data_IF_666670007554
#
_entry.id   IF_666670007554
#
_cell.length_a   1.000
_cell.length_b   1.000
_cell.length_c   1.000
_cell.angle_alpha   90.00
_cell.angle_beta   90.00
_cell.angle_gamma   90.00
#
_symmetry.space_group_name_H-M   'P 1'
#
loop_
_entity.id
_entity.type
_entity.pdbx_description
1 polymer ?
#
# COMPACT_ATOMS: atom_id res chain seq x y z
N UNK A 1 26.53 26.48 63.91
CA UNK A 1 25.11 26.11 64.03
C UNK A 1 25.20 24.76 63.43
N UNK A 2 25.40 23.68 63.78
CA UNK A 2 25.34 22.28 63.29
C UNK A 2 24.19 21.17 63.82
N UNK A 3 23.14 21.66 63.52
CA UNK A 3 21.90 20.36 63.49
C UNK A 3 22.36 19.16 63.58
N UNK A 4 22.42 18.35 64.67
CA UNK A 4 22.53 17.14 64.63
C UNK A 4 21.26 16.23 64.27
N UNK A 5 21.14 15.22 63.20
CA UNK A 5 20.74 14.56 62.87
C UNK A 5 20.46 13.38 63.80
N UNK A 6 19.57 13.52 65.10
CA UNK A 6 19.56 12.08 65.62
C UNK A 6 18.77 10.79 64.47
N UNK A 7 19.42 9.43 64.94
CA UNK A 7 19.00 8.47 64.70
C UNK A 7 18.36 8.01 65.58
N UNK A 8 16.88 7.54 65.09
CA UNK A 8 16.17 7.06 66.19
C UNK A 8 16.23 5.93 65.80
N UNK A 9 17.28 5.13 67.12
CA UNK A 9 17.62 3.61 66.83
C UNK A 9 15.98 3.42 67.62
N UNK A 10 15.44 2.50 66.98
CA UNK A 10 14.21 2.17 68.22
C UNK A 10 14.91 1.38 68.78
N UNK A 11 13.87 1.87 70.51
CA UNK A 11 14.46 1.36 71.94
C UNK A 11 14.00 0.09 71.98
N UNK A 12 14.39 -0.88 71.40
CA UNK A 12 14.24 -2.44 71.40
C UNK A 12 14.11 -2.72 73.03
N UNK A 13 14.67 -2.15 73.94
CA UNK A 13 14.60 -2.24 75.72
C UNK A 13 13.97 -3.13 75.72
N UNK A 14 12.72 -3.15 76.22
CA UNK A 14 11.51 -3.44 76.28
C UNK A 14 11.10 -5.54 75.82
N UNK A 15 11.69 -6.01 74.90
CA UNK A 15 11.61 -7.10 74.53
C UNK A 15 12.90 -7.80 74.75
N UNK A 16 12.95 -8.45 75.55
CA UNK A 16 14.06 -9.74 76.44
C UNK A 16 14.74 -10.74 75.36
N UNK A 17 13.07 -11.07 74.74
CA UNK A 17 13.48 -12.35 73.78
C UNK A 17 14.32 -11.91 72.46
N UNK A 18 13.51 -10.76 71.99
CA UNK A 18 14.32 -10.21 70.50
C UNK A 18 15.81 -9.84 70.94
N UNK A 19 15.90 -9.33 71.79
CA UNK A 19 18.20 -9.12 71.88
C UNK A 19 18.67 -10.35 72.37
N UNK A 20 17.88 -11.20 72.58
CA UNK A 20 19.33 -12.80 72.47
C UNK A 20 18.95 -13.58 71.31
N UNK A 21 18.34 -13.15 70.00
CA UNK A 21 18.67 -13.70 69.00
C UNK A 21 19.97 -13.35 68.23
N UNK A 22 20.84 -14.12 68.43
CA UNK A 22 22.24 -13.99 67.52
C UNK A 22 21.82 -13.87 66.10
N UNK A 23 22.14 -13.25 65.16
CA UNK A 23 21.89 -13.44 63.82
C UNK A 23 22.99 -14.38 63.52
N UNK A 24 22.44 -15.31 62.68
CA UNK A 24 23.36 -16.57 62.18
C UNK A 24 24.27 -15.38 61.41
N UNK A 25 25.61 -15.93 61.31
CA UNK A 25 26.73 -15.87 59.90
C UNK A 25 26.23 -15.80 58.56
N UNK A 26 25.34 -16.57 58.07
CA UNK A 26 24.95 -16.43 56.88
C UNK A 26 23.74 -15.71 56.95
N UNK A 27 22.90 -15.12 57.79
CA UNK A 27 22.32 -13.87 56.96
C UNK A 27 23.00 -12.84 56.88
N UNK A 28 24.16 -12.79 58.34
CA UNK A 28 24.85 -11.53 57.91
C UNK A 28 25.93 -11.38 56.15
N UNK A 29 26.25 -12.79 55.69
CA UNK A 29 26.50 -12.83 54.94
C UNK A 29 25.93 -12.13 53.43
N UNK A 30 24.47 -13.23 53.36
CA UNK A 30 23.76 -12.64 52.46
C UNK A 30 23.40 -11.01 52.98
N UNK A 31 23.19 -10.55 53.76
CA UNK A 31 22.43 -9.15 53.88
C UNK A 31 24.03 -7.87 53.18
N UNK A 32 25.29 -8.44 53.47
CA UNK A 32 26.07 -7.76 53.10
C UNK A 32 26.24 -8.03 51.25
N UNK A 33 25.65 -9.39 50.73
CA UNK A 33 25.69 -9.26 49.59
C UNK A 33 24.43 -8.84 48.16
N UNK A 34 23.40 -8.97 49.60
CA UNK A 34 21.97 -7.95 49.06
C UNK A 34 22.96 -6.65 49.08
N UNK A 35 23.46 -5.74 49.88
CA UNK A 35 23.84 -4.51 50.13
C UNK A 35 24.64 -4.25 49.00
N UNK A 36 25.33 -4.87 48.34
CA UNK A 36 26.10 -5.09 47.32
C UNK A 36 25.34 -5.42 45.58
N UNK A 37 25.19 -6.15 45.85
CA UNK A 37 23.79 -6.61 44.68
C UNK A 37 22.82 -5.61 44.35
N UNK A 38 22.25 -5.27 45.12
CA UNK A 38 21.38 -3.66 44.80
C UNK A 38 21.89 -2.63 44.25
N UNK A 39 22.89 -1.98 44.73
CA UNK A 39 23.70 -0.75 44.20
C UNK A 39 23.99 -1.31 42.68
N UNK A 40 24.86 -2.52 42.39
CA UNK A 40 25.27 -3.04 41.69
C UNK A 40 24.27 -3.28 40.69
N UNK A 41 23.45 -3.86 40.81
CA UNK A 41 22.18 -4.23 39.63
C UNK A 41 21.70 -2.12 39.24
N UNK A 42 21.31 -1.48 40.00
CA UNK A 42 20.84 0.09 39.75
C UNK A 42 22.43 0.39 38.94
N UNK A 43 23.56 0.06 39.24
CA UNK A 43 24.75 0.82 38.05
C UNK A 43 24.14 0.23 36.89
N UNK A 44 23.88 -1.04 36.92
CA UNK A 44 23.94 -1.88 35.47
C UNK A 44 22.39 -1.46 34.72
N UNK A 45 21.24 -1.17 35.52
CA UNK A 45 19.72 -0.66 34.60
C UNK A 45 20.03 0.62 34.07
N UNK A 46 20.83 1.44 34.54
CA UNK A 46 20.94 2.80 33.94
C UNK A 46 22.29 2.84 33.51
N UNK A 47 23.46 1.89 32.92
CA UNK A 47 24.66 2.52 32.87
C UNK A 47 24.37 1.74 31.12
N UNK A 48 23.96 0.54 31.21
CA UNK A 48 23.96 -0.27 30.08
C UNK A 48 22.63 -0.01 28.73
N UNK A 49 23.39 0.34 27.33
CA UNK A 49 22.10 1.06 26.15
C UNK A 49 21.81 -0.09 26.20
N UNK A 50 19.84 -0.24 26.30
CA UNK A 50 19.60 -1.39 24.96
C UNK A 50 19.13 -0.70 24.29
N UNK A 51 18.73 -1.15 23.32
CA UNK A 51 18.21 -0.93 22.21
C UNK A 51 16.63 -1.18 21.71
N UNK A 52 15.78 -0.48 21.68
CA UNK A 52 14.20 -1.00 21.39
C UNK A 52 13.93 -1.08 20.36
N UNK A 53 13.06 -2.10 19.99
CA UNK A 53 12.91 -2.73 18.74
C UNK A 53 11.26 -2.81 18.77
N UNK A 54 10.59 -2.71 17.74
CA UNK A 54 9.67 -2.55 17.20
C UNK A 54 9.00 -4.08 16.27
N UNK A 55 8.58 -5.45 17.48
CA UNK A 55 8.82 -6.59 16.14
C UNK A 55 7.61 -6.32 15.58
N UNK A 56 7.64 -7.01 14.30
CA UNK A 56 6.51 -7.17 13.14
C UNK A 56 6.66 -8.97 12.32
N UNK A 57 5.53 -9.27 12.20
CA UNK A 57 5.43 -10.58 11.12
C UNK A 57 5.40 -10.33 9.71
N UNK A 58 5.52 -10.61 8.98
CA UNK A 58 4.62 -10.66 7.47
C UNK A 58 5.72 -11.67 6.70
N UNK A 59 5.47 -11.19 5.53
CA UNK A 59 6.29 -12.55 4.56
C UNK A 59 6.97 -11.51 3.19
N UNK A 60 7.48 -12.20 2.56
CA UNK A 60 8.38 -11.72 1.95
C UNK A 60 7.41 -11.80 0.36
N UNK A 61 7.47 -10.21 -0.23
CA UNK A 61 6.97 -10.46 -1.43
C UNK A 61 7.74 -9.52 -2.45
N UNK A 62 7.39 -9.06 -3.86
CA UNK A 62 7.69 -8.30 -4.98
C UNK A 62 7.64 -7.12 -4.59
N UNK A 63 8.18 -6.15 -4.46
CA UNK A 63 8.77 -4.53 -4.77
C UNK A 63 7.23 -4.37 -5.73
N UNK A 64 7.52 -4.66 -7.24
CA UNK A 64 6.61 -3.97 -7.94
C UNK A 64 5.44 -5.56 -8.04
N UNK A 65 4.29 -4.86 -7.82
CA UNK A 65 2.84 -5.60 -7.98
C UNK A 65 2.91 -6.65 -8.99
N UNK A 66 3.56 -6.01 -10.16
CA UNK A 66 3.62 -7.07 -11.63
C UNK A 66 4.36 -7.63 -11.13
N UNK A 67 5.36 -8.27 -11.05
CA UNK A 67 6.47 -9.18 -10.11
C UNK A 67 5.79 -10.36 -9.61
N UNK A 68 4.62 -10.35 -9.22
CA UNK A 68 3.66 -11.04 -8.21
C UNK A 68 3.25 -12.12 -9.52
N UNK A 69 2.96 -12.79 -8.63
CA UNK A 69 2.02 -14.11 -9.71
C UNK A 69 1.17 -13.44 -10.50
N UNK A 70 1.07 -14.07 -11.80
CA UNK A 70 -0.24 -13.49 -12.53
C UNK A 70 -1.21 -14.39 -12.82
N UNK A 71 -2.15 -13.83 -12.80
CA UNK A 71 -3.47 -15.02 -13.58
C UNK A 71 -3.65 -14.25 -14.84
N UNK A 72 -3.30 -15.49 -15.83
CA UNK A 72 -3.96 -15.12 -17.09
C UNK A 72 -5.62 -15.79 -17.50
N UNK A 73 -6.33 -15.31 -17.57
CA UNK A 73 -7.85 -15.52 -17.80
C UNK A 73 -8.40 -15.30 -18.79
N UNK A 74 -9.68 -16.09 -18.96
CA UNK A 74 -10.02 -16.17 -21.01
C UNK A 74 -10.74 -14.56 -21.25
N UNK A 75 -10.09 -13.94 -22.30
CA UNK A 75 -10.79 -12.97 -22.60
C UNK A 75 -12.12 -12.67 -23.01
N UNK A 76 -12.66 -14.18 -24.08
CA UNK A 76 -13.76 -14.65 -24.72
C UNK A 76 -14.64 -15.77 -24.79
N UNK A 77 -15.57 -16.30 -24.20
CA UNK A 77 -15.67 -17.97 -23.75
C UNK A 77 -15.41 -18.42 -25.06
N UNK A 78 -15.49 -20.08 -24.77
CA UNK A 78 -15.35 -20.73 -25.97
C UNK A 78 -14.83 -21.81 -25.35
N UNK A 79 -14.46 -22.53 -26.16
CA UNK A 79 -13.66 -24.48 -25.95
C UNK A 79 -12.35 -24.17 -26.25
N UNK A 80 -11.43 -24.70 -25.34
CA UNK A 80 -9.37 -24.10 -25.61
C UNK A 80 -9.43 -25.54 -27.16
N UNK A 81 -9.38 -25.13 -27.93
CA UNK A 81 -8.90 -26.00 -29.03
C UNK A 81 -6.89 -26.72 -28.76
N UNK A 82 -6.11 -26.01 -28.11
CA UNK A 82 -4.80 -26.01 -28.00
C UNK A 82 -4.29 -25.34 -27.07
N UNK A 83 -3.48 -26.05 -26.01
CA UNK A 83 -2.94 -25.25 -25.12
C UNK A 83 -0.81 -25.48 -25.80
N UNK A 84 -0.66 -24.18 -25.96
CA UNK A 84 1.03 -24.37 -26.69
C UNK A 84 1.76 -24.40 -25.43
N UNK A 85 1.77 -23.83 -24.14
CA UNK A 85 2.43 -24.27 -23.03
C UNK A 85 2.29 -25.28 -22.38
N UNK A 86 3.45 -25.85 -21.37
CA UNK A 86 2.98 -26.84 -19.89
C UNK A 86 3.31 -26.33 -18.96
N UNK A 87 3.11 -26.75 -17.71
CA UNK A 87 3.61 -26.84 -16.79
C UNK A 87 4.70 -26.58 -16.25
N UNK A 88 5.29 -25.67 -15.42
CA UNK A 88 6.84 -25.10 -15.55
C UNK A 88 7.57 -24.84 -16.51
N UNK A 89 6.85 -24.79 -18.02
CA UNK A 89 7.61 -24.06 -18.88
C UNK A 89 7.97 -22.33 -18.47
N UNK A 90 9.15 -22.05 -19.28
CA UNK A 90 9.24 -20.28 -19.40
C UNK A 90 8.83 -19.87 -20.60
N UNK A 91 7.80 -18.56 -20.53
CA UNK A 91 7.33 -17.87 -21.41
C UNK A 91 7.93 -16.71 -21.12
N UNK A 92 7.49 -16.12 -23.10
CA UNK A 92 8.47 -14.34 -23.04
C UNK A 92 6.88 -13.69 -22.77
N UNK A 93 6.36 -12.63 -23.04
CA UNK A 93 5.64 -11.77 -23.57
C UNK A 93 5.48 -11.92 -24.34
N UNK A 94 4.01 -12.12 -24.68
CA UNK A 94 3.01 -12.30 -26.11
C UNK A 94 3.45 -13.78 -26.71
N UNK A 95 4.05 -14.39 -25.89
CA UNK A 95 3.86 -16.55 -26.13
C UNK A 95 2.66 -16.49 -26.20
N UNK A 96 1.96 -17.26 -27.28
CA UNK A 96 0.63 -17.78 -26.94
C UNK A 96 0.56 -18.84 -26.05
N UNK A 97 -0.21 -18.85 -25.17
CA UNK A 97 -0.77 -19.64 -24.20
C UNK A 97 -1.50 -21.07 -24.41
N UNK A 98 -2.93 -20.20 -25.03
CA UNK A 98 -4.33 -21.30 -25.19
C UNK A 98 -4.59 -21.02 -26.67
N UNK A 99 -5.49 -21.61 -27.29
CA UNK A 99 -6.27 -21.05 -28.77
C UNK A 99 -7.40 -21.21 -28.14
N UNK A 100 -8.51 -20.49 -27.64
CA UNK A 100 -9.97 -20.28 -27.73
C UNK A 100 -10.55 -20.48 -28.92
N UNK A 101 -11.76 -21.15 -28.84
CA UNK A 101 -12.26 -21.45 -30.41
C UNK A 101 -13.48 -21.14 -29.88
N UNK A 102 -14.35 -20.56 -30.57
CA UNK A 102 -15.97 -20.32 -30.45
C UNK A 102 -16.28 -21.51 -30.71
N UNK A 103 -17.65 -22.08 -30.36
CA UNK A 103 -18.61 -23.62 -31.10
C UNK A 103 -18.98 -23.36 -31.91
N UNK A 104 -19.40 -22.41 -32.55
CA UNK A 104 -19.77 -22.06 -33.79
C UNK A 104 -18.69 -22.00 -35.04
N UNK A 105 -18.51 -22.97 -35.55
CA UNK A 105 -17.59 -23.33 -36.57
C UNK A 105 -17.92 -21.71 -37.86
N UNK A 106 -19.09 -21.49 -37.99
CA UNK A 106 -19.77 -20.74 -38.84
C UNK A 106 -19.47 -19.08 -38.77
N UNK A 107 -19.25 -18.71 -37.15
CA UNK A 107 -19.65 -17.40 -36.68
C UNK A 107 -18.85 -16.34 -37.75
N UNK A 108 -17.41 -16.82 -37.95
CA UNK A 108 -17.02 -15.81 -38.67
C UNK A 108 -17.08 -15.58 -40.05
N UNK A 109 -18.16 -16.82 -41.17
CA UNK A 109 -18.89 -16.28 -42.35
C UNK A 109 -20.12 -15.11 -42.00
N UNK A 110 -20.35 -15.49 -40.67
CA UNK A 110 -22.01 -15.19 -40.51
C UNK A 110 -21.78 -13.68 -39.91
N UNK A 111 -20.56 -13.05 -39.26
CA UNK A 111 -19.78 -11.84 -38.80
C UNK A 111 -19.45 -11.14 -40.46
N UNK A 112 -18.85 -11.63 -40.94
CA UNK A 112 -18.67 -11.10 -42.31
C UNK A 112 -19.43 -11.30 -43.79
N UNK A 113 -20.58 -11.56 -43.34
CA UNK A 113 -21.79 -11.25 -44.14
C UNK A 113 -22.81 -10.45 -43.58
N UNK A 114 -22.61 -9.71 -41.83
CA UNK A 114 -23.47 -9.00 -40.99
C UNK A 114 -23.01 -7.80 -41.91
N UNK A 115 -21.52 -7.90 -41.15
CA UNK A 115 -21.01 -6.53 -41.52
C UNK A 115 -21.27 -5.93 -43.35
N UNK A 116 -21.04 -6.98 -44.08
CA UNK A 116 -21.32 -6.24 -44.99
C UNK A 116 -22.79 -5.61 -45.31
N UNK A 117 -23.76 -6.68 -45.30
CA UNK A 117 -25.34 -6.07 -44.91
C UNK A 117 -25.29 -4.88 -44.30
N UNK A 118 -24.62 -4.57 -43.37
CA UNK A 118 -24.58 -2.94 -42.25
C UNK A 118 -23.56 -1.94 -43.27
N UNK A 119 -22.79 -2.15 -43.79
CA UNK A 119 -22.21 -1.27 -44.86
C UNK A 119 -22.92 -0.84 -46.21
N UNK A 120 -23.21 -2.12 -46.65
CA UNK A 120 -24.53 -1.09 -47.43
C UNK A 120 -25.44 -0.75 -47.20
N UNK A 121 -26.09 -0.94 -45.73
CA UNK A 121 -27.22 -0.07 -44.76
C UNK A 121 -26.77 1.33 -44.99
N UNK A 122 -25.51 1.39 -44.41
CA UNK A 122 -24.70 2.76 -44.32
C UNK A 122 -24.73 3.93 -45.64
N UNK A 123 -24.28 3.26 -46.76
CA UNK A 123 -24.07 3.64 -48.10
C UNK A 123 -25.32 3.92 -48.13
N UNK A 124 -26.28 3.25 -48.39
CA UNK A 124 -27.65 3.56 -48.46
C UNK A 124 -28.61 5.04 -48.05
N UNK A 125 -28.25 4.80 -46.69
CA UNK A 125 -28.44 5.65 -45.67
C UNK A 125 -27.74 6.73 -46.15
N UNK A 126 -26.24 6.79 -46.48
CA UNK A 126 -25.40 7.97 -46.50
C UNK A 126 -26.35 9.32 -48.07
N UNK A 127 -26.37 8.06 -48.94
CA UNK A 127 -27.09 8.61 -50.21
C UNK A 127 -28.56 9.17 -49.90
N UNK A 128 -29.30 8.69 -49.40
CA UNK A 128 -30.07 9.09 -49.16
C UNK A 128 -30.39 10.38 -48.20
N UNK A 129 -29.24 10.68 -47.04
CA UNK A 129 -29.39 11.86 -46.29
C UNK A 129 -28.80 13.45 -47.88
N UNK A 130 -27.45 12.78 -48.08
CA UNK A 130 -27.23 13.61 -49.26
C UNK A 130 -28.70 14.13 -50.51
N UNK A 131 -29.32 13.34 -50.62
CA UNK A 131 -30.48 13.46 -51.69
C UNK A 131 -31.56 14.50 -50.76
N UNK A 132 -31.64 13.78 -48.97
CA UNK A 132 -32.57 14.83 -48.19
C UNK A 132 -32.10 16.32 -48.23
N UNK A 133 -31.01 16.20 -48.16
CA UNK A 133 -29.75 17.94 -48.25
C UNK A 133 -29.85 18.28 -48.80
N UNK A 134 -30.02 18.28 -50.01
CA UNK A 134 -30.28 18.69 -51.56
C UNK A 134 -31.85 19.44 -51.44
N UNK A 135 -32.52 18.77 -51.26
CA UNK A 135 -34.02 18.53 -51.35
C UNK A 135 -33.87 20.26 -49.97
N UNK A 136 -33.34 20.04 -48.70
CA UNK A 136 -33.63 20.94 -47.52
C UNK A 136 -33.14 22.36 -48.41
N UNK A 137 -32.18 22.37 -48.84
CA UNK A 137 -31.00 23.66 -49.68
C UNK A 137 -32.19 24.02 -50.93
N UNK A 138 -33.12 23.05 -51.27
CA UNK A 138 -33.76 23.38 -52.76
C UNK A 138 -35.17 24.34 -51.73
N UNK A 139 -35.95 24.17 -50.55
CA UNK A 139 -36.74 24.32 -49.95
C UNK A 139 -36.62 25.28 -49.42
N UNK A 140 -34.93 25.78 -48.73
CA UNK A 140 -34.55 27.31 -47.82
C UNK A 140 -34.59 27.83 -49.40
N UNK A 141 -33.92 27.87 -50.57
CA UNK A 141 -33.68 29.03 -51.93
C UNK A 141 -35.61 29.22 -52.12
N UNK A 142 -36.52 28.25 -52.14
CA UNK A 142 -37.73 28.93 -52.57
C UNK A 142 -38.90 29.05 -50.97
N UNK A 143 -38.40 29.04 -49.82
CA UNK A 143 -38.73 29.96 -49.05
C UNK A 143 -38.34 30.99 -49.15
N UNK A 144 -37.27 31.27 -48.58
CA UNK A 144 -36.45 32.80 -49.06
C UNK A 144 -37.06 34.22 -49.81
N UNK A 145 -37.43 33.17 -51.18
CA UNK A 145 -38.27 33.81 -52.45
C UNK A 145 -39.32 33.82 -51.95
N UNK A 146 -40.25 33.29 -51.14
CA UNK A 146 -41.53 33.44 -50.64
C UNK A 146 -42.35 32.58 -51.85
N UNK A 147 -41.60 31.27 -52.60
CA UNK A 147 -42.54 30.69 -53.38
C UNK A 147 -42.94 29.15 -52.59
N UNK A 148 -42.18 28.88 -51.22
CA UNK A 148 -42.62 27.75 -50.60
C UNK A 148 -43.63 28.12 -49.31
N UNK A 149 -44.00 27.27 -48.56
CA UNK A 149 -44.86 27.44 -47.00
C UNK A 149 -43.44 26.95 -45.82
N UNK A 150 -43.39 27.53 -44.88
CA UNK A 150 -42.73 27.32 -43.77
C UNK A 150 -42.83 25.67 -43.13
N UNK A 151 -44.07 24.89 -43.50
CA UNK A 151 -44.76 23.85 -42.64
C UNK A 151 -43.53 22.67 -44.11
N UNK A 152 -43.30 23.19 -44.96
CA UNK A 152 -42.99 22.53 -46.12
C UNK A 152 -41.44 22.22 -45.85
N UNK A 153 -40.79 23.27 -45.62
CA UNK A 153 -39.30 23.37 -45.09
C UNK A 153 -38.49 22.78 -43.90
N UNK A 154 -39.69 22.95 -43.09
CA UNK A 154 -39.63 22.25 -41.60
C UNK A 154 -39.54 21.05 -41.82
N UNK A 155 -40.40 20.20 -43.11
CA UNK A 155 -40.56 18.62 -42.67
C UNK A 155 -39.40 18.12 -43.75
N UNK A 156 -38.86 19.41 -44.32
CA UNK A 156 -37.38 18.68 -45.29
C UNK A 156 -36.53 18.24 -43.99
N UNK A 157 -36.70 19.54 -42.88
CA UNK A 157 -35.93 19.54 -42.34
C UNK A 157 -35.57 18.45 -41.07
N UNK A 158 -37.13 17.72 -40.69
CA UNK A 158 -37.42 16.84 -40.21
C UNK A 158 -36.76 15.23 -40.81
N UNK A 159 -36.97 15.25 -42.00
CA UNK A 159 -36.70 14.32 -42.66
C UNK A 159 -35.00 13.92 -43.39
N UNK A 160 -33.92 15.36 -42.84
CA UNK A 160 -32.68 14.81 -42.74
C UNK A 160 -32.66 14.59 -41.28
N UNK A 161 -33.05 15.33 -40.79
CA UNK A 161 -32.90 14.75 -38.85
C UNK A 161 -33.48 12.96 -38.62
N UNK A 162 -34.52 12.80 -39.95
CA UNK A 162 -34.80 11.11 -39.32
C UNK A 162 -33.90 10.49 -40.11
N UNK A 163 -33.34 10.82 -40.77
CA UNK A 163 -32.12 10.22 -42.27
C UNK A 163 -30.80 9.69 -40.79
N UNK A 164 -30.55 10.95 -40.55
CA UNK A 164 -29.11 11.04 -39.69
C UNK A 164 -29.15 10.42 -38.60
N UNK A 165 -30.68 9.83 -37.83
CA UNK A 165 -30.80 8.83 -37.15
C UNK A 165 -30.54 7.48 -37.48
N UNK A 166 -31.19 7.42 -38.45
CA UNK A 166 -30.89 6.16 -39.15
C UNK A 166 -29.60 5.89 -39.92
N UNK A 167 -28.60 7.07 -39.93
CA UNK A 167 -27.36 6.63 -40.45
C UNK A 167 -26.59 6.60 -39.12
N UNK A 168 -26.75 7.11 -37.96
CA UNK A 168 -26.06 7.27 -36.62
C UNK A 168 -26.31 5.47 -36.31
N UNK A 169 -27.94 4.99 -36.03
CA UNK A 169 -28.19 3.59 -35.81
C UNK A 169 -27.13 2.78 -36.65
N UNK A 170 -27.03 2.49 -38.17
CA UNK A 170 -26.42 1.87 -38.92
C UNK A 170 -25.14 1.70 -38.27
N UNK A 171 -24.32 3.19 -38.02
CA UNK A 171 -22.81 3.16 -37.63
C UNK A 171 -22.37 2.29 -36.31
N UNK A 172 -23.60 2.04 -35.52
CA UNK A 172 -23.74 1.83 -33.96
C UNK A 172 -24.15 0.07 -34.40
N UNK A 173 -24.25 0.14 -35.68
CA UNK A 173 -24.84 -1.89 -35.89
C UNK A 173 -23.66 -2.14 -36.07
N UNK A 174 -22.74 -1.11 -36.76
CA UNK A 174 -21.40 -1.65 -37.68
C UNK A 174 -20.29 -1.36 -36.45
N UNK A 175 -20.12 -0.86 -35.73
CA UNK A 175 -19.46 -0.72 -34.60
C UNK A 175 -19.69 -2.19 -33.60
N UNK A 176 -20.78 -2.29 -33.21
CA UNK A 176 -20.81 -3.83 -33.00
C UNK A 176 -20.46 -4.98 -33.68
N UNK A 177 -20.57 -5.19 -34.79
CA UNK A 177 -20.08 -6.40 -35.49
C UNK A 177 -18.36 -5.88 -35.76
N UNK A 178 -18.20 -4.77 -35.95
CA UNK A 178 -16.52 -4.66 -35.34
C UNK A 178 -16.12 -5.06 -34.73
N UNK A 179 -16.38 -4.93 -33.35
CA UNK A 179 -16.08 -5.47 -31.80
C UNK A 179 -16.64 -6.50 -31.85
N UNK A 180 -17.37 -7.65 -32.02
CA UNK A 180 -17.35 -9.14 -32.53
C UNK A 180 -16.08 -9.73 -33.24
N UNK A 181 -15.87 -8.79 -34.38
CA UNK A 181 -14.63 -9.35 -35.25
C UNK A 181 -13.50 -9.49 -34.76
N UNK A 182 -13.50 -8.18 -33.81
CA UNK A 182 -11.90 -8.04 -32.98
C UNK A 182 -11.66 -8.48 -31.86
N UNK A 183 -12.90 -9.23 -31.21
CA UNK A 183 -12.85 -10.21 -30.33
C UNK A 183 -12.35 -11.73 -30.67
N UNK A 184 -12.20 -11.79 -32.32
CA UNK A 184 -11.46 -12.89 -32.48
C UNK A 184 -10.04 -12.86 -32.61
N UNK A 185 -9.42 -12.07 -32.48
CA UNK A 185 -8.14 -11.97 -32.02
C UNK A 185 -7.75 -12.19 -30.65
N UNK A 186 -8.57 -12.06 -29.74
CA UNK A 186 -8.41 -12.78 -28.42
C UNK A 186 -9.25 -14.11 -28.04
N UNK A 187 -9.10 -14.73 -29.39
CA UNK A 187 -9.02 -15.98 -29.33
C UNK A 187 -7.60 -16.58 -28.99
N UNK A 188 -6.94 -16.03 -29.46
CA UNK A 188 -5.27 -16.22 -28.82
C UNK A 188 -4.85 -15.91 -27.53
N UNK A 189 -5.15 -16.56 -26.44
CA UNK A 189 -4.55 -15.72 -25.77
C UNK A 189 -2.95 -15.96 -24.97
N UNK A 190 -2.34 -14.92 -25.17
CA UNK A 190 -0.84 -14.75 -24.94
C UNK A 190 -0.63 -14.44 -23.84
N UNK A 191 0.70 -14.61 -23.02
CA UNK A 191 1.48 -14.12 -21.82
C UNK A 191 1.57 -12.87 -21.92
N UNK A 192 1.10 -12.08 -20.41
CA UNK A 192 1.50 -10.74 -20.65
C UNK A 192 2.90 -10.24 -20.29
N UNK A 193 3.57 -10.81 -19.55
CA UNK A 193 5.30 -10.74 -19.59
C UNK A 193 5.64 -12.26 -19.27
N UNK A 194 7.29 -11.68 -19.28
CA UNK A 194 8.13 -13.11 -19.14
C UNK A 194 7.39 -13.82 -17.77
N UNK A 195 8.14 -15.17 -18.04
CA UNK A 195 7.45 -15.92 -16.58
C UNK A 195 7.97 -17.19 -16.92
N UNK A 196 7.39 -18.56 -15.51
CA UNK A 196 7.24 -19.32 -15.45
C UNK A 196 5.67 -19.93 -15.39
N UNK A 197 5.16 -20.61 -16.23
CA UNK A 197 4.01 -21.17 -15.85
C UNK A 197 3.94 -22.16 -14.42
N UNK A 198 3.27 -22.22 -13.82
CA UNK A 198 2.93 -22.54 -12.03
C UNK A 198 1.86 -23.93 -12.55
N UNK A 199 0.51 -22.93 -13.63
CA UNK A 199 -0.27 -24.14 -13.58
C UNK A 199 -1.32 -23.86 -14.81
N UNK A 200 -1.41 -24.45 -15.26
CA UNK A 200 -2.33 -24.61 -16.35
C UNK A 200 -3.45 -25.50 -16.21
N UNK A 201 -5.41 -24.60 -15.96
CA UNK A 201 -5.83 -25.07 -16.33
C UNK A 201 -6.44 -26.03 -17.06
N UNK A 202 -6.08 -27.17 -16.57
CA UNK A 202 -6.27 -27.93 -17.86
C UNK A 202 -7.30 -28.75 -18.20
N UNK A 203 -8.42 -29.06 -16.64
CA UNK A 203 -9.87 -29.24 -17.25
C UNK A 203 -10.63 -28.58 -18.15
N UNK A 204 -10.37 -27.22 -18.19
CA UNK A 204 -10.73 -26.18 -19.39
C UNK A 204 -10.30 -26.47 -20.53
N UNK A 205 -9.71 -28.01 -21.15
CA UNK A 205 -9.98 -28.11 -22.15
C UNK A 205 -10.92 -29.06 -22.58
N UNK A 206 -11.22 -29.34 -21.73
CA UNK A 206 -12.64 -30.35 -21.79
C UNK A 206 -13.85 -29.62 -21.58
N UNK A 207 -13.98 -28.76 -20.99
CA UNK A 207 -15.23 -27.68 -20.85
C UNK A 207 -15.31 -26.45 -21.30
N UNK A 208 -16.81 -25.59 -21.49
CA UNK A 208 -16.95 -24.37 -21.94
C UNK A 208 -16.37 -23.22 -21.09
N UNK A 209 -15.36 -22.75 -21.33
CA UNK A 209 -15.09 -21.47 -20.68
C UNK A 209 -15.90 -20.18 -20.93
N UNK A 210 -15.98 -19.28 -19.67
CA UNK A 210 -16.38 -18.32 -19.97
C UNK A 210 -15.03 -17.14 -20.02
N UNK A 211 -16.24 -15.73 -20.20
CA UNK A 211 -14.60 -14.57 -19.93
C UNK A 211 -14.50 -14.61 -18.72
N UNK A 212 -13.33 -14.49 -18.49
CA UNK A 212 -12.91 -13.80 -16.89
C UNK A 212 -11.85 -15.35 -16.37
N UNK A 213 -12.80 -16.69 -16.98
CA UNK A 213 -12.35 -17.90 -15.98
C UNK A 213 -10.88 -18.10 -16.22
N UNK A 214 -9.99 -18.72 -15.49
CA UNK A 214 -8.46 -18.89 -15.23
C UNK A 214 -8.10 -19.88 -16.16
N UNK A 215 -6.86 -19.68 -16.84
CA UNK A 215 -6.61 -20.44 -17.68
C UNK A 215 -5.21 -20.78 -17.21
N UNK A 216 -4.15 -19.91 -17.27
CA UNK A 216 -3.07 -20.24 -16.99
C UNK A 216 -2.36 -19.40 -15.16
N UNK A 217 -1.65 -20.09 -14.73
CA UNK A 217 -0.73 -18.53 -13.20
C UNK A 217 0.22 -18.78 -14.41
N UNK A 218 1.34 -17.40 -13.96
CA UNK A 218 2.50 -17.27 -14.42
C UNK A 218 3.38 -16.55 -13.28
N UNK A 219 4.39 -17.08 -13.09
CA UNK A 219 5.22 -16.47 -12.01
C UNK A 219 6.32 -15.91 -12.76
N UNK A 220 6.60 -14.87 -12.52
CA UNK A 220 7.76 -13.90 -13.17
C UNK A 220 9.18 -14.32 -12.28
N UNK A 221 10.72 -14.57 -13.30
CA UNK A 221 11.66 -15.55 -12.37
C UNK A 221 12.43 -14.29 -11.97
N UNK A 222 12.37 -13.01 -12.23
CA UNK A 222 13.75 -11.98 -11.88
C UNK A 222 12.69 -11.15 -11.67
N UNK A 223 13.00 -10.97 -10.35
CA UNK A 223 12.27 -9.90 -9.06
C UNK A 223 13.18 -9.69 -8.07
N UNK A 224 12.88 -7.99 -7.60
CA UNK A 224 13.27 -7.41 -6.59
C UNK A 224 12.13 -7.89 -5.56
N UNK A 225 12.44 -8.85 -3.90
CA UNK A 225 12.06 -9.45 -3.01
C UNK A 225 12.20 -8.15 -2.08
N UNK A 226 10.99 -7.85 -1.79
CA UNK A 226 11.07 -6.85 -0.17
C UNK A 226 10.29 -7.57 0.74
N UNK A 227 10.94 -7.12 2.11
CA UNK A 227 9.71 -8.16 3.26
C UNK A 227 8.50 -6.64 3.45
N UNK A 228 7.65 -7.42 3.49
CA UNK A 228 6.45 -7.17 4.01
C UNK A 228 6.38 -7.33 5.60
N UNK A 229 6.51 -6.35 6.51
CA UNK A 229 6.40 -7.09 8.07
C UNK A 229 4.94 -5.67 8.35
N UNK A 230 3.93 -6.27 8.94
CA UNK A 230 3.06 -5.81 9.99
C UNK A 230 3.60 -5.71 11.00
N UNK A 231 3.62 -4.17 11.68
CA UNK A 231 3.66 -3.59 12.88
C UNK A 231 2.48 -3.00 13.43
N UNK A 232 2.60 -3.14 15.14
CA UNK A 232 1.41 -2.33 15.65
C UNK A 232 0.95 -0.61 15.18
N UNK A 233 0.24 -0.06 15.33
CA UNK A 233 -0.21 1.22 15.04
C UNK A 233 0.26 2.21 16.41
N UNK A 234 0.48 1.65 17.58
CA UNK A 234 1.79 2.16 18.67
C UNK A 234 3.09 2.43 18.38
N UNK A 235 3.92 1.74 17.31
CA UNK A 235 5.23 1.69 17.08
C UNK A 235 5.36 1.87 15.85
N UNK A 236 4.15 1.63 14.67
CA UNK A 236 4.08 2.29 13.52
C UNK A 236 4.51 4.05 13.72
N UNK A 237 4.07 4.52 14.25
CA UNK A 237 4.43 6.12 14.09
C UNK A 237 5.48 6.37 14.18
N UNK A 238 6.43 5.72 15.06
CA UNK A 238 7.95 5.67 15.34
C UNK A 238 8.61 5.18 14.37
N UNK A 239 8.02 4.53 13.42
CA UNK A 239 9.22 4.10 12.09
C UNK A 239 9.46 5.14 11.45
N UNK A 240 10.85 5.26 10.88
CA UNK A 240 11.10 5.90 9.80
C UNK A 240 11.85 5.18 8.50
N UNK A 241 11.86 6.13 7.62
CA UNK A 241 12.20 5.21 6.52
C UNK A 241 14.30 5.30 6.59
N UNK A 242 14.95 4.10 6.04
CA UNK A 242 16.04 3.74 6.48
C UNK A 242 16.61 3.19 7.81
N UNK A 243 15.76 3.19 8.62
CA UNK A 243 15.76 2.84 10.06
C UNK A 243 16.29 0.99 9.96
N UNK A 244 17.40 0.90 10.49
CA UNK A 244 17.76 -0.91 10.31
C UNK A 244 16.84 -1.68 10.72
N UNK A 245 16.54 -2.83 10.15
CA UNK A 245 15.83 -3.81 10.33
C UNK A 245 16.57 -5.56 10.61
N UNK A 246 16.39 -6.07 11.55
CA UNK A 246 16.89 -7.22 11.61
C UNK A 246 15.64 -8.17 11.01
N UNK A 247 16.19 -9.13 10.21
CA UNK A 247 14.91 -10.24 9.55
C UNK A 247 15.23 -11.49 9.68
N UNK A 248 14.48 -12.35 10.35
CA UNK A 248 14.36 -13.74 10.39
C UNK A 248 13.61 -14.61 9.44
N UNK A 249 13.92 -15.06 8.34
CA UNK A 249 13.17 -15.59 7.29
C UNK A 249 12.75 -17.39 7.94
N UNK A 250 11.44 -17.76 7.50
CA UNK A 250 10.68 -18.90 8.53
C UNK A 250 11.52 -20.07 7.11
N UNK A 251 12.02 -21.42 7.63
CA UNK A 251 12.72 -22.10 6.70
C UNK A 251 14.06 -22.07 6.83
N UNK A 252 14.35 -20.84 6.71
CA UNK A 252 16.03 -21.10 7.44
C UNK A 252 16.58 -20.98 8.79
N UNK A 253 17.52 -22.22 8.98
CA UNK A 253 17.89 -22.54 10.19
C UNK A 253 18.47 -21.73 11.10
N UNK A 254 18.87 -20.94 12.11
CA UNK A 254 19.28 -20.53 12.85
C UNK A 254 20.33 -20.81 13.78
N UNK A 255 20.79 -22.38 13.62
CA UNK A 255 21.20 -22.86 14.59
C UNK A 255 22.52 -23.50 13.64
N UNK A 256 24.24 -23.14 14.16
CA UNK A 256 24.97 -23.52 13.96
C UNK A 256 25.76 -25.17 14.08
N UNK A 257 26.43 -25.80 13.25
CA UNK A 257 26.98 -26.77 13.42
C UNK A 257 28.55 -27.07 14.42
N UNK A 258 28.61 -28.02 14.80
CA UNK A 258 30.23 -27.31 15.67
C UNK A 258 31.22 -28.12 14.91
N UNK A 259 31.55 -27.16 13.43
CA UNK A 259 32.63 -27.57 12.86
C UNK A 259 33.01 -27.24 11.32
N UNK A 260 32.43 -25.83 11.30
CA UNK A 260 32.63 -25.23 9.82
C UNK A 260 32.31 -24.05 9.87
N UNK A 261 33.77 -22.89 9.62
CA UNK A 261 33.77 -21.50 9.77
C UNK A 261 32.95 -20.80 8.58
N UNK A 262 31.84 -20.21 8.94
CA UNK A 262 31.95 -19.05 8.56
C UNK A 262 30.37 -18.71 7.72
N UNK A 263 28.93 -19.94 8.00
CA UNK A 263 27.87 -19.56 7.19
C UNK A 263 26.96 -19.81 8.51
N UNK A 264 26.70 -18.89 9.57
CA UNK A 264 25.23 -19.51 10.21
C UNK A 264 24.49 -17.77 10.42
N UNK A 265 24.59 -16.90 9.61
CA UNK A 265 23.69 -15.41 9.93
C UNK A 265 22.34 -16.34 9.64
N UNK A 266 21.72 -16.83 10.93
CA UNK A 266 20.06 -16.88 10.91
C UNK A 266 19.17 -15.30 10.97
N UNK A 267 19.95 -14.43 10.72
CA UNK A 267 19.27 -12.87 10.78
C UNK A 267 20.26 -12.17 9.83
N UNK A 268 19.05 -11.75 9.15
CA UNK A 268 19.64 -10.86 7.88
C UNK A 268 19.46 -9.08 8.29
N UNK A 269 20.13 -8.30 7.46
CA UNK A 269 20.11 -7.06 7.85
C UNK A 269 19.64 -6.29 6.53
N UNK A 270 18.18 -5.70 7.05
CA UNK A 270 17.00 -4.72 5.93
C UNK A 270 17.66 -3.69 6.67
N UNK A 271 16.84 -2.69 5.92
CA UNK A 271 16.33 -1.11 6.15
C UNK A 271 15.28 -0.48 5.30
N UNK A 272 14.29 0.14 6.04
CA UNK A 272 13.07 0.61 6.37
C UNK A 272 13.02 1.20 4.76
N UNK A 273 12.32 0.74 3.59
CA UNK A 273 12.02 1.71 2.71
C UNK A 273 11.04 2.47 2.77
N UNK A 274 9.62 2.42 2.87
CA UNK A 274 8.28 2.62 3.14
C UNK A 274 7.52 2.01 4.46
N UNK A 275 6.87 3.09 4.40
CA UNK A 275 5.62 2.87 5.92
C UNK A 275 4.39 2.99 4.92
N UNK A 276 3.44 2.83 4.89
CA UNK A 276 1.57 2.96 4.28
C UNK A 276 1.16 3.52 5.68
N UNK A 277 0.64 4.60 5.03
CA UNK A 277 0.54 5.84 5.75
C UNK A 277 -1.35 5.11 6.16
N UNK A 278 -1.75 4.29 5.70
CA UNK A 278 -3.23 3.50 6.40
C UNK A 278 -2.82 2.66 6.96
N UNK A 279 -3.64 2.17 7.87
CA UNK A 279 -3.83 0.84 8.26
C UNK A 279 -5.10 -0.13 8.39
N UNK A 280 -4.03 -1.63 7.91
CA UNK A 280 -5.14 -2.48 7.51
C UNK A 280 -6.40 -3.05 8.10
N UNK A 281 -6.84 -3.69 7.39
CA UNK A 281 -8.39 -3.97 8.86
C UNK A 281 -8.03 -4.90 9.78
N UNK A 282 -7.08 -5.20 9.86
CA UNK A 282 -6.61 -5.74 10.82
C UNK A 282 -5.97 -4.80 12.40
N UNK A 283 -5.99 -3.50 11.87
CA UNK A 283 -5.37 -2.22 13.06
C UNK A 283 -3.83 -2.24 12.73
N UNK A 284 -2.96 -3.23 12.16
CA UNK A 284 -1.49 -3.39 12.10
C UNK A 284 -1.34 -2.10 10.66
N UNK A 285 -0.25 -1.67 11.05
CA UNK A 285 0.60 -0.92 9.65
C UNK A 285 1.65 -1.85 9.12
N UNK A 286 1.70 -1.61 7.35
CA UNK A 286 2.42 -2.16 6.62
C UNK A 286 3.86 -1.45 6.76
N UNK A 287 4.93 -2.15 6.78
CA UNK A 287 6.60 -1.61 6.63
C UNK A 287 6.85 -2.35 5.52
N UNK A 288 7.55 -1.49 4.34
CA UNK A 288 8.38 -2.74 3.42
C UNK A 288 9.94 -2.00 3.56
N UNK A 289 10.23 -3.76 3.57
CA UNK A 289 11.96 -3.36 4.70
C UNK A 289 12.63 -4.32 2.85
N UNK A 290 13.61 -3.76 3.00
CA UNK A 290 14.94 -3.94 1.18
C UNK A 290 15.68 -4.32 1.94
N UNK A 291 16.60 -5.00 1.44
CA UNK A 291 18.12 -5.53 1.75
C UNK A 291 19.14 -4.16 2.28
N UNK A 292 19.73 -4.35 3.60
CA UNK A 292 20.87 -3.26 3.66
C UNK A 292 21.71 -3.19 2.60
N UNK A 293 22.15 -1.72 2.15
CA UNK A 293 23.26 -2.25 0.59
C UNK A 293 24.74 -1.80 1.70
N UNK A 294 25.38 -2.80 0.84
CA UNK A 294 26.83 -2.87 1.64
C UNK A 294 26.70 -4.40 2.71
N UNK A 295 25.54 -4.92 2.72
CA UNK A 295 25.16 -6.00 4.21
C UNK A 295 25.96 -7.66 2.93
N UNK A 296 25.30 -8.06 3.77
CA UNK A 296 25.34 -9.66 3.19
C UNK A 296 23.95 -10.02 2.45
N UNK A 297 23.96 -10.14 1.61
CA UNK A 297 22.31 -10.48 0.43
C UNK A 297 21.85 -10.96 1.35
N UNK A 298 20.33 -11.14 1.20
CA UNK A 298 19.38 -12.35 1.58
C UNK A 298 19.24 -13.44 1.43
N UNK A 299 19.16 -14.39 2.14
CA UNK A 299 18.99 -16.23 1.30
C UNK A 299 18.30 -15.95 0.00
N UNK A 300 19.03 -16.85 -1.06
CA UNK A 300 18.83 -17.01 -2.53
C UNK A 300 17.10 -17.73 -2.32
N UNK A 301 16.79 -17.13 -3.43
CA UNK A 301 15.27 -17.55 -3.68
C UNK A 301 14.61 -19.21 -3.64
N UNK A 302 15.73 -20.18 -3.93
CA UNK A 302 15.80 -21.01 -3.36
C UNK A 302 14.87 -21.96 -2.21
N UNK A 303 15.34 -21.09 -1.46
CA UNK A 303 15.48 -20.93 -0.01
C UNK A 303 14.54 -20.30 0.50
N UNK A 304 14.38 -18.89 0.47
CA UNK A 304 13.39 -17.89 0.66
C UNK A 304 12.60 -17.22 -0.21
N UNK A 305 10.98 -18.28 -1.13
CA UNK A 305 10.29 -17.97 -2.25
C UNK A 305 9.63 -16.47 -1.54
N UNK A 306 8.73 -16.12 -2.31
CA UNK A 306 7.68 -15.25 -2.46
C UNK A 306 6.80 -15.60 -1.49
N UNK A 307 6.00 -15.23 -0.27
CA UNK A 307 5.05 -15.87 0.28
C UNK A 307 6.06 -16.39 1.41
N UNK A 308 6.89 -16.53 1.76
CA UNK A 308 7.93 -17.20 2.98
C UNK A 308 7.55 -16.48 4.01
N UNK A 309 7.67 -16.58 5.35
CA UNK A 309 6.99 -15.99 6.34
C UNK A 309 8.19 -15.59 7.18
N UNK A 310 8.29 -14.37 7.41
CA UNK A 310 9.71 -13.21 8.38
C UNK A 310 9.17 -13.12 9.25
N UNK A 311 10.17 -12.67 10.20
CA UNK A 311 9.52 -12.06 11.52
C UNK A 311 10.78 -10.97 11.42
N UNK A 312 10.77 -9.84 11.84
CA UNK A 312 11.50 -8.56 12.00
C UNK A 312 11.04 -8.07 12.99
N UNK A 313 12.51 -7.30 13.48
CA UNK A 313 12.35 -6.43 14.38
C UNK A 313 13.45 -5.02 14.22
N UNK A 314 12.33 -4.10 13.88
CA UNK A 314 12.85 -2.54 13.47
C UNK A 314 13.76 -2.22 14.43
N UNK A 315 15.04 -1.53 14.38
CA UNK A 315 15.70 -0.75 15.25
C UNK A 315 15.32 0.47 15.62
N UNK A 316 15.22 0.42 16.68
CA UNK A 316 14.28 1.91 17.44
C UNK A 316 15.54 2.62 18.03
N UNK A 317 15.54 3.47 19.22
CA UNK A 317 16.37 4.45 19.44
C UNK A 317 17.16 3.52 21.14
N UNK A 318 18.06 4.12 21.32
CA UNK A 318 18.85 3.05 22.09
C UNK A 318 18.49 4.04 23.81
N UNK A 319 17.85 3.21 24.42
CA UNK A 319 17.43 3.73 25.94
C UNK A 319 18.14 3.24 27.09
N UNK A 320 17.71 3.39 28.18
CA UNK A 320 18.36 2.34 29.62
C UNK A 320 17.73 1.57 29.30
N UNK A 321 18.63 0.30 30.14
CA UNK A 321 17.12 -0.40 30.76
C UNK A 321 16.33 -0.49 31.74
N UNK A 322 16.65 0.65 32.66
CA UNK A 322 15.70 1.16 34.02
C UNK A 322 14.73 1.63 32.95
N UNK A 323 14.66 2.60 32.01
CA UNK A 323 13.71 3.28 31.68
C UNK A 323 13.11 2.11 30.86
N UNK A 324 13.53 1.42 29.54
CA UNK A 324 12.67 0.39 29.18
C UNK A 324 12.00 -0.82 30.05
N UNK A 325 12.59 -1.32 31.41
CA UNK A 325 11.16 -1.89 32.34
C UNK A 325 10.21 -0.70 32.67
N UNK A 326 11.02 0.82 33.30
CA UNK A 326 9.87 1.31 33.50
C UNK A 326 9.05 1.74 32.81
N UNK A 327 8.99 1.55 31.67
CA UNK A 327 8.07 1.71 30.37
C UNK A 327 7.05 0.85 29.92
N UNK A 328 8.19 -0.51 30.06
CA UNK A 328 7.06 -1.93 29.90
C UNK A 328 6.12 -2.11 31.10
N UNK A 329 5.81 -1.43 32.18
CA UNK A 329 5.74 -1.66 33.37
C UNK A 329 4.69 -0.75 33.64
N UNK A 330 4.37 0.26 32.75
CA UNK A 330 3.38 1.37 32.86
C UNK A 330 2.65 1.88 31.21
N UNK A 331 2.87 0.86 30.14
CA UNK A 331 2.72 0.70 28.72
C UNK A 331 2.61 1.91 28.10
N UNK A 332 3.41 2.55 28.24
CA UNK A 332 4.02 3.68 27.87
C UNK A 332 4.66 3.57 26.48
N UNK A 333 4.27 3.86 25.12
CA UNK A 333 4.59 3.92 23.79
C UNK A 333 6.39 4.08 23.40
N UNK A 334 7.32 3.39 22.58
CA UNK A 334 8.45 3.35 22.33
C UNK A 334 8.86 4.96 22.64
N UNK A 335 10.50 5.24 22.79
CA UNK A 335 10.69 6.90 22.75
C UNK A 335 10.83 7.46 21.39
N UNK A 336 10.26 8.61 21.10
CA UNK A 336 10.31 9.20 20.19
C UNK A 336 11.59 9.69 19.42
N UNK A 337 12.36 9.05 18.09
CA UNK A 337 13.50 9.08 17.48
C UNK A 337 13.64 10.48 17.61
N UNK A 338 14.91 11.22 18.18
CA UNK A 338 15.55 12.51 18.10
C UNK A 338 15.13 12.63 16.66
N UNK A 339 14.85 13.69 16.05
CA UNK A 339 15.11 14.57 14.77
C UNK A 339 16.79 14.31 14.03
N UNK A 340 17.09 13.84 13.99
CA UNK A 340 18.39 13.72 12.99
C UNK A 340 18.55 15.11 12.25
N UNK A 341 17.84 15.94 11.63
CA UNK A 341 17.81 17.13 11.11
C UNK A 341 17.07 18.12 12.11
N UNK A 342 17.20 18.74 13.25
CA UNK A 342 17.29 20.10 13.64
C UNK A 342 18.32 21.16 13.33
N UNK A 343 18.20 21.27 11.84
CA UNK A 343 18.81 22.70 11.37
C UNK A 343 18.98 24.06 12.37
N UNK A 344 19.49 24.69 12.51
CA UNK A 344 19.88 25.12 13.81
C UNK A 344 18.85 26.08 14.71
N UNK A 345 17.89 25.78 15.20
CA UNK A 345 16.58 26.53 16.28
C UNK A 345 17.66 27.14 16.49
N UNK A 346 17.79 28.48 16.34
CA UNK A 346 17.75 29.40 17.76
C UNK A 346 17.00 30.12 18.31
N UNK A 347 16.75 29.42 19.73
CA UNK A 347 15.85 29.28 20.45
C UNK A 347 15.99 30.76 20.85
N UNK A 348 14.79 30.87 20.69
CA UNK A 348 14.14 32.40 21.08
C UNK A 348 12.88 33.04 21.48
N UNK A 349 12.64 31.54 22.18
CA UNK A 349 10.95 31.21 22.99
C UNK A 349 10.47 31.60 24.27
N UNK A 350 11.94 31.54 25.25
CA UNK A 350 11.58 32.12 26.77
C UNK A 350 12.18 33.36 26.80
N UNK A 351 11.91 34.37 26.10
CA UNK A 351 12.19 35.90 26.55
C UNK A 351 11.01 36.60 26.04
N UNK A 352 10.31 36.17 25.33
CA UNK A 352 8.85 37.17 25.14
C UNK A 352 7.70 37.37 25.93
N UNK A 353 8.08 35.78 27.36
CA UNK A 353 7.39 36.59 28.56
C UNK A 353 7.50 37.35 29.69
N UNK A 354 8.59 37.82 29.96
CA UNK A 354 9.16 38.49 30.47
C UNK A 354 9.11 39.73 30.51
N UNK A 355 9.10 40.20 29.31
CA UNK A 355 9.26 42.00 29.16
C UNK A 355 7.30 42.25 28.85
N UNK A 356 7.09 41.78 28.96
CA UNK A 356 5.26 41.84 28.54
C UNK A 356 4.65 42.73 30.44
N UNK A 357 5.19 41.85 31.06
CA UNK A 357 4.45 42.45 32.28
C UNK A 357 5.04 43.91 33.03
N UNK A 358 6.44 44.53 32.22
CA UNK A 358 7.08 45.63 33.28
C UNK A 358 6.49 46.79 32.86
N UNK A 359 5.68 46.83 30.96
CA UNK A 359 5.42 47.86 30.58
C UNK A 359 4.18 48.41 30.85
N UNK A 360 3.50 47.54 31.49
CA UNK A 360 1.89 47.94 32.18
C UNK A 360 1.73 48.91 33.37
N UNK A 361 2.33 49.32 33.96
CA UNK A 361 2.36 50.03 35.04
C UNK A 361 2.38 51.75 34.72
N UNK A 362 2.21 52.38 33.41
CA UNK A 362 2.63 53.71 33.28
C UNK A 362 1.79 53.97 31.42
N UNK A 363 0.44 54.64 31.70
CA UNK A 363 0.04 55.72 31.15
C UNK A 363 -1.20 55.77 31.22
N UNK A 364 -2.11 55.71 32.07
CA UNK A 364 -3.73 56.18 32.04
C UNK A 364 -3.44 57.90 31.66
N UNK A 365 -3.60 58.17 30.75
CA UNK A 365 -4.28 59.56 30.47
C UNK A 365 -3.87 60.10 28.55
N UNK A 366 -5.10 60.47 28.56
CA UNK A 366 -5.71 61.45 27.40
C UNK A 366 -5.76 60.70 26.44
N UNK A 367 -7.17 61.01 25.88
CA UNK A 367 -7.89 61.26 24.90
C UNK A 367 -8.16 60.99 23.75
N UNK A 368 -9.42 60.73 23.38
CA UNK A 368 -10.45 60.92 21.86
C UNK A 368 -10.19 60.40 20.65
N UNK A 369 -11.51 60.11 20.29
CA UNK A 369 -12.13 60.45 18.80
C UNK A 369 -11.88 59.01 17.97
N UNK A 370 -13.55 58.42 17.99
CA UNK A 370 -14.08 58.21 16.27
C UNK A 370 -13.58 57.02 15.62
N UNK A 371 -13.91 56.23 14.75
CA UNK A 371 -15.45 55.97 14.81
C UNK A 371 -15.96 54.45 13.82
N UNK A 372 -16.96 54.00 14.19
CA UNK A 372 -17.90 53.19 12.90
C UNK A 372 -17.00 52.47 11.73
N UNK A 373 -17.53 50.94 11.84
CA UNK A 373 -17.88 50.28 10.28
C UNK A 373 -18.55 49.37 10.96
N UNK A 374 -20.55 48.78 10.35
CA UNK A 374 -20.63 48.08 10.47
C UNK A 374 -20.74 47.55 9.77
N UNK A 375 -20.92 45.62 9.45
CA UNK A 375 -21.27 45.00 8.15
C UNK A 375 -22.18 44.65 8.61
N UNK A 376 -22.92 44.55 7.32
CA UNK A 376 -24.52 44.37 7.28
C UNK A 376 -24.47 42.66 6.50
N UNK A 377 -25.75 41.90 7.08
CA UNK A 377 -25.85 41.17 6.66
C UNK A 377 -27.12 41.01 5.64
N UNK A 378 -27.07 40.72 4.62
CA UNK A 378 -28.09 40.66 3.24
C UNK A 378 -28.52 38.91 2.87
N UNK A 379 -30.16 38.67 3.13
CA UNK A 379 -30.73 37.99 2.79
C UNK A 379 -31.30 38.09 1.36
N UNK A 380 -31.50 36.93 0.58
CA UNK A 380 -32.58 36.93 -0.36
C UNK A 380 -32.39 36.96 -1.43
N UNK A 381 -32.97 36.07 -2.53
CA UNK A 381 -34.06 35.76 -3.02
C UNK A 381 -33.34 36.77 -4.66
N UNK A 382 -32.98 35.13 -5.69
CA UNK A 382 -34.48 35.14 -6.91
C UNK A 382 -34.02 34.04 -7.78
#
# INVERSE_FOLDING_TARGET
>A
MAAKTSTHGHDLSGFATLSSLKVPRTTRTLGRMIAIAIPLLLVLLFAVKWVQTAPGRGDVIALNPEDRVQQVTALVPGRVEKWFVVDGQLVKQGDPIARIIDNDPDLLTRLAAEREQVVAQIEAAQQAMATARLDVNRSSQLYAEGLAARRDYEATQIKVAELNAKLAEARAKLSKVDIALNRQSAQLVRAPRDGRILSLNTAAGATLISAGDLLATIAPERQQRVVELLVDGRDAALVRKGQAVRLNFEGWPAIQFSGWPSVAQGMFDGRVLTIDPSAQPNGLFRVLVEPMPGKPAWPNDNYVRLGSKVRGWIQMETVTIAYELWRQLNDFPLEFPTPVDAGPRKGNGLKALSDKEETKGKNDAKGGAYGSGSYGEEEDAK
#
